data_IF_302156559621
#
_entry.id   IF_302156559621
#
_cell.length_a   1.000
_cell.length_b   1.000
_cell.length_c   1.000
_cell.angle_alpha   90.00
_cell.angle_beta   90.00
_cell.angle_gamma   90.00
#
_symmetry.space_group_name_H-M   'P 1'
#
loop_
_entity.id
_entity.type
_entity.pdbx_description
1 polymer ?
#
# COMPACT_ATOMS: atom_id res chain seq x y z
N UNK A 1 31.41 13.42 5.21
CA UNK A 1 31.04 12.62 4.86
C UNK A 1 30.27 12.81 3.62
N UNK A 2 31.12 13.76 2.54
CA UNK A 2 30.78 14.77 1.56
C UNK A 2 29.24 14.29 1.13
N UNK A 3 28.22 15.00 1.30
CA UNK A 3 26.46 14.94 0.32
C UNK A 3 26.93 15.66 -1.27
N UNK A 4 27.27 14.77 -2.09
CA UNK A 4 27.12 15.24 -3.65
C UNK A 4 25.81 15.41 -3.98
N UNK A 5 24.96 16.27 -3.57
CA UNK A 5 23.34 16.32 -3.87
C UNK A 5 23.40 17.89 -3.35
N UNK A 6 24.37 18.98 -4.11
CA UNK A 6 23.88 20.50 -3.97
C UNK A 6 22.61 20.97 -4.54
N UNK A 7 21.80 21.47 -3.42
CA UNK A 7 20.46 22.54 -3.52
C UNK A 7 20.11 22.62 -5.23
N UNK A 8 19.27 21.48 -5.56
CA UNK A 8 18.46 21.75 -6.65
C UNK A 8 17.23 21.11 -6.62
N UNK A 9 16.30 21.88 -5.75
CA UNK A 9 14.35 21.46 -5.39
C UNK A 9 14.61 20.25 -5.67
N UNK A 10 14.27 19.45 -3.93
CA UNK A 10 13.36 18.13 -4.26
C UNK A 10 11.95 18.72 -4.52
N UNK A 11 10.59 17.98 -5.45
CA UNK A 11 9.69 18.13 -6.05
C UNK A 11 8.80 19.05 -5.00
N UNK A 12 8.45 20.04 -5.29
CA UNK A 12 7.45 20.73 -4.23
C UNK A 12 6.63 20.00 -3.98
N UNK A 13 5.90 20.08 -2.67
CA UNK A 13 4.88 19.09 -2.27
C UNK A 13 3.46 19.99 -2.96
N UNK A 14 3.77 21.27 -3.48
CA UNK A 14 2.55 21.83 -3.91
C UNK A 14 2.02 21.59 -5.81
N UNK A 15 3.31 20.49 -6.12
CA UNK A 15 3.00 20.25 -7.67
C UNK A 15 3.01 19.03 -7.65
N UNK A 16 3.34 17.73 -7.24
CA UNK A 16 2.63 16.58 -6.96
C UNK A 16 1.28 16.31 -6.17
N UNK A 17 0.73 15.54 -7.42
CA UNK A 17 -0.62 15.33 -6.98
C UNK A 17 -0.36 14.05 -6.64
N UNK A 18 -0.79 13.00 -5.48
CA UNK A 18 -1.04 11.84 -5.37
C UNK A 18 -2.36 11.44 -4.98
N UNK A 19 -2.71 10.11 -5.60
CA UNK A 19 -4.47 9.82 -5.26
C UNK A 19 -3.91 8.30 -5.04
N UNK A 20 -4.18 7.35 -4.32
CA UNK A 20 -3.99 6.04 -3.29
C UNK A 20 -5.54 5.67 -3.78
N UNK A 21 -5.58 4.81 -4.40
CA UNK A 21 -7.09 4.04 -4.42
C UNK A 21 -7.03 2.43 -3.90
N UNK A 22 -7.22 2.12 -2.78
CA UNK A 22 -7.49 0.90 -2.75
C UNK A 22 -8.40 -0.02 -3.26
N UNK A 23 -8.58 -1.22 -3.79
CA UNK A 23 -9.89 -2.30 -4.99
C UNK A 23 -9.74 -3.31 -4.17
N UNK A 24 -10.72 -3.77 -3.86
CA UNK A 24 -11.20 -5.11 -3.93
C UNK A 24 -10.52 -5.59 -2.41
N UNK A 25 -10.89 -6.76 -2.22
CA UNK A 25 -10.07 -7.70 -1.12
C UNK A 25 -8.32 -7.77 -1.28
N UNK A 26 -8.05 -8.57 -2.39
CA UNK A 26 -6.61 -8.70 -2.87
C UNK A 26 -5.57 -7.37 -2.22
N UNK A 27 -5.75 -6.73 -1.49
CA UNK A 27 -5.47 -5.05 -1.83
C UNK A 27 -4.79 -4.90 -2.85
N UNK A 28 -5.41 -4.57 -3.56
CA UNK A 28 -4.84 -3.80 -5.22
C UNK A 28 -4.46 -2.57 -4.52
N UNK A 29 -3.82 -1.65 -4.49
CA UNK A 29 -3.57 -0.07 -4.44
C UNK A 29 -2.51 -0.01 -5.60
N UNK A 30 -3.66 1.50 -6.03
CA UNK A 30 -3.10 2.10 -7.41
C UNK A 30 -2.20 3.16 -6.47
N UNK A 31 -1.20 3.77 -6.47
CA UNK A 31 -0.41 4.55 -5.54
C UNK A 31 -0.52 5.10 -7.57
N UNK A 32 -1.14 6.76 -7.96
CA UNK A 32 -0.85 7.34 -9.30
C UNK A 32 -0.35 8.76 -8.86
N UNK A 33 1.43 9.32 -8.92
CA UNK A 33 1.61 10.18 -8.73
C UNK A 33 1.99 11.09 -10.06
N UNK A 34 1.01 12.35 -10.02
CA UNK A 34 1.27 13.19 -11.21
C UNK A 34 2.25 14.32 -10.76
N UNK A 35 3.39 14.21 -11.36
CA UNK A 35 4.51 14.67 -11.30
C UNK A 35 4.84 16.03 -12.43
N UNK A 36 4.86 16.96 -12.17
CA UNK A 36 4.96 18.27 -13.41
C UNK A 36 5.67 17.79 -14.81
N UNK A 37 6.52 16.60 -14.59
CA UNK A 37 6.75 15.86 -15.32
C UNK A 37 6.49 15.00 -15.94
N UNK A 38 5.50 14.48 -15.44
CA UNK A 38 4.12 13.10 -16.43
C UNK A 38 3.85 12.58 -14.84
N UNK A 39 3.06 10.98 -15.65
CA UNK A 39 2.40 10.62 -14.71
C UNK A 39 3.24 9.18 -14.37
N UNK A 40 3.44 8.82 -12.75
CA UNK A 40 3.93 8.09 -12.21
C UNK A 40 2.54 6.81 -11.68
N UNK A 41 2.59 5.43 -12.36
CA UNK A 41 1.52 4.56 -11.41
C UNK A 41 2.50 3.08 -11.14
N UNK A 42 1.98 2.95 -9.76
CA UNK A 42 2.72 2.14 -9.24
C UNK A 42 1.47 1.05 -8.32
N UNK A 43 1.67 0.27 -8.72
CA UNK A 43 0.11 -0.88 -8.08
C UNK A 43 1.07 -2.14 -7.28
N UNK A 44 0.44 -2.40 -6.49
CA UNK A 44 0.93 -3.35 -5.09
C UNK A 44 -0.19 -3.69 -5.50
N UNK A 45 -0.08 -5.32 -5.28
CA UNK A 45 -1.03 -6.54 -5.20
C UNK A 45 -0.56 -7.27 -4.11
N UNK A 46 -1.56 -7.57 -2.78
CA UNK A 46 -1.14 -8.68 -1.74
C UNK A 46 -1.99 -9.89 -2.06
N UNK A 47 -1.20 -11.12 -2.57
CA UNK A 47 -1.53 -12.45 -2.67
C UNK A 47 -1.08 -12.87 -0.92
N UNK A 48 -2.67 -13.62 -0.68
CA UNK A 48 -2.04 -14.45 1.00
C UNK A 48 -2.01 -15.39 0.53
N UNK A 49 -1.06 -16.12 1.30
CA UNK A 49 -0.65 -17.96 0.95
C UNK A 49 -1.56 -18.33 2.23
N UNK A 50 -0.78 -18.69 3.17
CA UNK A 50 -0.75 -19.37 4.34
C UNK A 50 -1.22 -18.48 5.79
N UNK A 51 -2.27 -18.65 6.27
CA UNK A 51 -2.11 -18.09 7.72
C UNK A 51 -2.06 -16.92 7.66
N UNK A 52 -0.94 -15.66 8.08
CA UNK A 52 -0.59 -14.51 7.94
C UNK A 52 0.69 -14.09 7.13
N UNK A 53 1.14 -14.81 6.20
CA UNK A 53 2.08 -14.96 5.64
C UNK A 53 1.21 -14.17 3.89
N UNK A 54 1.96 -13.54 3.53
CA UNK A 54 1.57 -12.82 2.52
C UNK A 54 2.62 -12.33 1.24
N UNK A 55 2.30 -12.82 0.44
CA UNK A 55 3.29 -12.20 -1.12
C UNK A 55 2.94 -10.45 -1.51
N UNK A 56 3.66 -9.86 -1.84
CA UNK A 56 3.38 -8.88 -2.28
C UNK A 56 4.17 -8.70 -3.57
N UNK A 57 3.66 -8.35 -4.58
CA UNK A 57 4.14 -7.87 -6.08
C UNK A 57 4.17 -6.77 -6.01
N UNK A 58 5.43 -5.81 -7.05
CA UNK A 58 5.34 -4.16 -6.98
C UNK A 58 5.05 -3.95 -8.74
N UNK A 59 4.39 -3.09 -8.88
CA UNK A 59 4.64 -3.01 -10.26
C UNK A 59 4.62 -1.70 -10.61
N UNK A 60 5.57 -1.42 -11.29
CA UNK A 60 5.90 0.66 -11.96
C UNK A 60 5.60 0.55 -13.17
N UNK A 61 4.58 1.60 -13.40
CA UNK A 61 4.71 1.71 -15.01
C UNK A 61 4.75 3.86 -14.93
N UNK A 62 5.58 3.94 -16.14
CA UNK A 62 6.14 5.28 -16.29
C UNK A 62 6.02 6.01 -17.24
N UNK A 63 4.88 7.36 -17.45
CA UNK A 63 4.88 8.25 -18.80
C UNK A 63 6.65 8.32 -19.26
N UNK A 64 6.89 8.19 -20.57
CA UNK A 64 7.98 8.42 -21.38
C UNK A 64 8.70 10.02 -21.02
N UNK A 65 7.68 10.92 -20.62
CA UNK A 65 8.15 12.47 -20.49
C UNK A 65 8.89 12.38 -18.89
N UNK A 66 8.71 11.34 -18.19
CA UNK A 66 9.61 11.14 -16.79
C UNK A 66 10.95 11.32 -17.06
N UNK A 67 11.84 11.53 -16.10
CA UNK A 67 13.14 11.46 -16.67
C UNK A 67 13.30 9.88 -15.44
N UNK A 68 14.68 9.25 -16.41
CA UNK A 68 14.58 7.84 -15.99
C UNK A 68 15.22 7.92 -14.66
N UNK A 69 16.34 9.07 -13.99
CA UNK A 69 16.50 9.21 -12.77
C UNK A 69 15.50 9.54 -11.56
N UNK A 70 14.77 10.36 -12.03
CA UNK A 70 13.44 10.58 -11.29
C UNK A 70 12.93 9.26 -10.91
N UNK A 71 12.64 8.11 -12.42
CA UNK A 71 11.82 7.21 -11.80
C UNK A 71 12.56 5.91 -11.23
N UNK A 72 13.60 5.92 -11.02
CA UNK A 72 14.73 5.08 -10.14
C UNK A 72 14.18 5.76 -8.87
N UNK A 73 14.58 7.00 -8.85
CA UNK A 73 14.78 7.82 -7.45
C UNK A 73 13.14 7.68 -6.32
N UNK A 74 12.21 7.37 -7.47
CA UNK A 74 10.48 7.30 -6.61
C UNK A 74 10.56 5.91 -6.77
N UNK A 75 11.21 4.56 -7.38
CA UNK A 75 11.44 3.30 -7.39
C UNK A 75 11.93 2.79 -6.09
N UNK A 76 13.05 3.34 -6.03
CA UNK A 76 14.23 2.88 -4.04
C UNK A 76 13.46 3.64 -3.36
N UNK A 77 13.19 4.70 -3.54
CA UNK A 77 12.57 5.07 -2.12
C UNK A 77 11.07 4.38 -1.96
N UNK A 78 10.24 4.29 -2.92
CA UNK A 78 8.72 3.19 -2.73
C UNK A 78 9.51 2.44 -1.75
N UNK A 79 10.38 1.26 -2.40
CA UNK A 79 11.04 -0.06 -2.03
C UNK A 79 11.74 -0.04 -0.83
N UNK A 80 12.41 1.62 -0.21
CA UNK A 80 12.76 1.69 0.83
C UNK A 80 11.76 1.56 2.36
N UNK A 81 10.80 2.67 1.76
CA UNK A 81 9.43 3.13 3.11
C UNK A 81 8.78 1.72 3.47
N UNK A 82 8.46 0.62 1.83
CA UNK A 82 7.67 -0.85 2.04
C UNK A 82 8.76 -1.30 2.86
N UNK A 83 9.95 -1.37 2.97
CA UNK A 83 10.63 -2.56 3.79
C UNK A 83 10.53 -2.08 5.29
N UNK A 84 10.47 -1.05 5.27
CA UNK A 84 10.58 -0.27 7.26
C UNK A 84 8.90 -1.19 7.65
N UNK A 85 7.90 -0.81 6.28
CA UNK A 85 6.60 -0.84 6.60
C UNK A 85 6.57 -2.53 7.30
N UNK A 86 6.93 -3.29 6.53
CA UNK A 86 7.02 -4.66 6.44
C UNK A 86 7.91 -5.02 8.21
N UNK A 87 8.73 -4.43 8.52
CA UNK A 87 9.24 -4.65 9.89
C UNK A 87 8.35 -4.32 10.86
N UNK A 88 7.60 -2.85 10.69
CA UNK A 88 6.32 -2.49 11.16
C UNK A 88 5.41 -3.85 11.92
N UNK A 89 4.80 -4.44 10.45
CA UNK A 89 3.55 -5.47 10.08
C UNK A 89 3.95 -7.14 11.18
N UNK A 90 5.72 -7.30 10.81
CA UNK A 90 5.48 -8.32 11.04
C UNK A 90 5.50 -8.62 12.42
N UNK A 91 5.69 -7.41 13.34
CA UNK A 91 5.78 -6.97 14.68
C UNK A 91 4.47 -6.76 15.54
N UNK A 92 3.36 -6.43 14.38
CA UNK A 92 2.23 -5.72 15.08
C UNK A 92 0.86 -7.12 15.26
N UNK A 93 0.28 -6.87 15.93
CA UNK A 93 -0.93 -8.07 16.12
C UNK A 93 -1.94 -6.98 15.68
N UNK A 94 -2.99 -7.37 15.13
CA UNK A 94 -4.68 -7.32 15.28
C UNK A 94 -5.38 -7.28 15.72
N UNK A 95 -5.65 -6.35 16.66
CA UNK A 95 -6.97 -6.65 17.77
C UNK A 95 -8.12 -6.33 16.99
N UNK A 96 -9.10 -6.89 17.60
CA UNK A 96 -10.42 -7.01 16.75
C UNK A 96 -11.22 -5.89 17.64
N UNK A 97 -10.73 -4.82 18.79
CA UNK A 97 -11.30 -3.78 19.12
C UNK A 97 -9.85 -3.01 19.52
N UNK A 98 -9.59 -1.95 18.62
CA UNK A 98 -8.36 -1.30 18.69
C UNK A 98 -8.72 -0.08 19.62
N UNK A 99 -7.93 0.44 20.47
CA UNK A 99 -8.35 1.87 21.01
C UNK A 99 -8.11 3.02 19.83
N UNK A 100 -8.78 3.85 19.57
CA UNK A 100 -9.02 4.66 18.62
C UNK A 100 -9.18 5.85 19.45
N UNK A 101 -7.87 6.85 19.04
CA UNK A 101 -8.26 8.18 19.00
C UNK A 101 -9.17 9.10 17.88
N UNK A 102 -9.69 10.49 18.24
CA UNK A 102 -10.48 10.35 17.19
C UNK A 102 -9.63 11.23 15.94
N UNK A 103 -8.37 10.90 15.79
CA UNK A 103 -7.83 11.30 14.44
C UNK A 103 -7.58 10.17 13.53
N UNK A 104 -7.56 8.89 14.50
CA UNK A 104 -7.31 7.14 13.80
C UNK A 104 -8.98 7.16 13.18
N UNK A 105 -9.87 7.35 13.30
CA UNK A 105 -11.40 7.05 12.28
C UNK A 105 -11.00 6.41 10.89
N UNK A 106 -10.57 7.11 10.63
CA UNK A 106 -9.69 6.52 8.80
C UNK A 106 -10.01 4.93 9.22
N UNK A 107 -9.02 4.30 10.47
CA UNK A 107 -8.71 3.06 10.54
C UNK A 107 -10.17 2.09 10.64
N UNK A 108 -10.97 2.53 11.18
CA UNK A 108 -12.36 2.14 11.42
C UNK A 108 -13.20 2.50 10.11
N UNK A 109 -13.00 3.40 9.70
CA UNK A 109 -13.81 3.59 7.87
C UNK A 109 -13.11 2.02 7.81
N UNK A 110 -12.06 2.43 7.10
CA UNK A 110 -11.19 0.87 6.46
C UNK A 110 -11.86 -0.14 6.67
N UNK A 111 -11.53 -0.75 7.86
CA UNK A 111 -12.03 -1.76 8.36
C UNK A 111 -13.39 -2.38 8.32
N UNK A 112 -14.17 -1.45 8.22
CA UNK A 112 -16.04 -1.41 8.00
C UNK A 112 -16.37 -1.53 6.72
N UNK A 113 -15.18 -0.74 5.74
CA UNK A 113 -15.23 -1.45 4.17
C UNK A 113 -14.57 -2.66 3.84
N UNK A 114 -13.71 -3.35 4.05
CA UNK A 114 -13.33 -4.10 3.77
C UNK A 114 -13.45 -5.20 4.13
N UNK A 115 -14.82 -5.02 5.34
CA UNK A 115 -15.23 -6.66 5.74
C UNK A 115 -16.57 -6.61 4.87
N UNK A 116 -16.99 -6.03 3.69
CA UNK A 116 -17.67 -6.44 2.84
C UNK A 116 -17.28 -7.67 1.93
N UNK A 117 -16.32 -7.84 2.05
CA UNK A 117 -15.51 -9.18 0.96
C UNK A 117 -15.76 -10.23 1.55
N UNK A 118 -15.77 -10.55 3.28
CA UNK A 118 -15.98 -11.65 3.82
C UNK A 118 -17.53 -11.66 4.15
N UNK A 119 -17.44 -13.25 4.18
CA UNK A 119 -18.65 -13.53 4.54
C UNK A 119 -19.01 -13.15 5.92
N UNK A 120 -20.70 -13.56 6.11
CA UNK A 120 -21.02 -13.07 7.88
C UNK A 120 -20.81 -13.90 8.45
N UNK A 121 -20.48 -13.64 9.95
CA UNK A 121 -19.82 -15.08 10.83
C UNK A 121 -21.46 -15.94 10.80
N UNK A 122 -22.45 -15.78 10.51
CA UNK A 122 -23.24 -16.68 10.05
C UNK A 122 -23.13 -17.78 9.26
N UNK A 123 -22.95 -17.16 8.58
CA UNK A 123 -22.25 -18.15 7.19
C UNK A 123 -21.08 -19.04 7.22
N UNK A 124 -20.37 -18.73 8.03
CA UNK A 124 -18.76 -19.70 8.25
C UNK A 124 -19.12 -20.61 9.36
N UNK A 125 -20.83 -21.47 9.93
CA UNK A 125 -21.22 -21.89 10.32
C UNK A 125 -21.06 -23.25 9.33
N UNK A 126 -21.51 -23.41 8.11
CA UNK A 126 -21.64 -24.34 7.21
C UNK A 126 -20.81 -24.32 6.06
N UNK A 127 -19.59 -23.25 6.05
CA UNK A 127 -18.40 -23.57 5.35
C UNK A 127 -17.75 -24.65 6.27
N UNK A 128 -17.20 -25.56 5.58
CA UNK A 128 -16.60 -26.90 6.15
C UNK A 128 -15.37 -26.17 6.07
N UNK A 129 -14.37 -25.90 7.61
CA UNK A 129 -13.58 -25.30 7.70
C UNK A 129 -12.21 -26.12 6.52
N UNK A 130 -12.26 -27.14 6.40
CA UNK A 130 -11.24 -27.79 5.19
C UNK A 130 -11.30 -27.54 3.95
N UNK A 131 -12.22 -26.57 3.17
CA UNK A 131 -11.93 -25.92 1.62
C UNK A 131 -11.41 -25.00 1.79
N UNK A 132 -10.86 -24.08 2.97
CA UNK A 132 -10.10 -22.87 2.79
C UNK A 132 -8.86 -22.97 3.03
N UNK A 133 -8.10 -23.52 2.07
CA UNK A 133 -7.20 -24.01 1.62
C UNK A 133 -6.75 -23.18 0.46
N UNK A 134 -6.16 -21.76 0.94
CA UNK A 134 -5.40 -20.75 -0.09
C UNK A 134 -4.20 -20.44 1.01
#
# INVERSE_FOLDING_TARGET
>A
VMSIFNDKEPLLPDKVSTTVKVVGPGGFLYFQFKTPFGLVLMIKTFLPHRGLETTMHDYMWVQKSVPRLLALYILREGRLAFNDDILIWNKKTFPRKPVLLKEDMGIKKLRNWYKQFYPKEDELNEIDVCDLDW
#
